data_IF_931288293112
#
_entry.id   IF_931288293112
#
_cell.length_a   1.000
_cell.length_b   1.000
_cell.length_c   1.000
_cell.angle_alpha   90.00
_cell.angle_beta   90.00
_cell.angle_gamma   90.00
#
_symmetry.space_group_name_H-M   'P 1'
#
loop_
_entity.id
_entity.type
_entity.pdbx_description
1 polymer ?
#
# COMPACT_ATOMS: atom_id res chain seq x y z
N UNK A 1 25.69 0.68 24.43
CA UNK A 1 25.53 0.12 23.43
C UNK A 1 24.24 0.79 22.41
N UNK A 2 25.18 1.32 20.92
CA UNK A 2 24.30 2.49 21.07
C UNK A 2 23.37 1.65 20.03
N UNK A 3 21.89 1.60 20.73
CA UNK A 3 20.61 1.22 19.58
C UNK A 3 21.07 1.37 17.91
N UNK A 4 21.30 0.54 17.12
CA UNK A 4 21.07 0.90 15.74
C UNK A 4 19.64 1.62 15.60
N UNK A 5 19.73 2.72 14.94
CA UNK A 5 18.91 3.27 14.34
C UNK A 5 18.57 2.95 13.22
N UNK A 6 16.80 1.81 13.33
CA UNK A 6 15.91 1.27 12.89
C UNK A 6 15.73 2.42 11.59
N UNK A 7 16.37 2.06 9.98
CA UNK A 7 16.10 3.11 8.75
C UNK A 7 14.48 2.76 8.50
N UNK A 8 13.78 3.49 8.45
CA UNK A 8 12.23 3.07 8.16
C UNK A 8 12.04 4.47 7.03
N UNK A 9 11.76 3.44 5.47
CA UNK A 9 11.42 3.63 4.28
C UNK A 9 9.60 3.77 4.65
N UNK A 10 8.98 5.05 4.37
CA UNK A 10 7.54 5.49 3.39
C UNK A 10 7.55 5.07 1.77
N UNK A 11 6.72 4.70 1.82
CA UNK A 11 6.21 4.50 0.48
C UNK A 11 4.87 4.55 0.22
N UNK A 12 4.79 5.80 -0.81
CA UNK A 12 3.51 6.29 -1.54
C UNK A 12 3.32 5.88 -2.71
N UNK A 13 3.23 4.54 -2.86
CA UNK A 13 2.76 4.37 -4.85
C UNK A 13 1.40 5.13 -5.20
N UNK A 14 1.63 5.21 -6.62
CA UNK A 14 0.01 5.77 -7.60
C UNK A 14 -0.86 4.45 -6.80
N UNK A 15 -1.78 5.43 -7.06
CA UNK A 15 -3.71 4.18 -6.24
C UNK A 15 -3.70 3.63 -7.18
N UNK A 16 -3.25 2.93 -8.36
CA UNK A 16 -3.10 1.65 -9.87
C UNK A 16 -2.90 0.70 -8.98
N UNK A 17 -3.48 -0.57 -9.90
CA UNK A 17 -3.45 -1.70 -9.31
C UNK A 17 -2.11 -2.09 -9.47
N UNK A 18 -1.81 -1.54 -10.96
CA UNK A 18 -0.19 -1.79 -11.59
C UNK A 18 0.93 -1.00 -11.13
N UNK A 19 0.62 -0.31 -9.43
CA UNK A 19 1.55 0.52 -9.10
C UNK A 19 1.86 0.04 -7.68
N UNK A 20 0.44 -0.77 -6.95
CA UNK A 20 0.05 -1.26 -5.49
C UNK A 20 1.17 -2.23 -5.56
N UNK A 21 1.20 -3.34 -6.46
CA UNK A 21 1.04 -4.85 -6.16
C UNK A 21 2.43 -4.86 -6.50
N UNK A 22 3.56 -4.44 -7.44
CA UNK A 22 5.04 -3.86 -7.60
C UNK A 22 5.67 -3.30 -6.37
N UNK A 23 4.85 -2.35 -5.66
CA UNK A 23 5.05 -1.49 -4.66
C UNK A 23 5.50 -2.54 -3.24
N UNK A 24 4.54 -3.78 -3.29
CA UNK A 24 4.63 -4.72 -2.24
C UNK A 24 5.32 -5.88 -2.13
N UNK A 25 5.83 -6.02 -3.64
CA UNK A 25 6.99 -6.15 -4.49
C UNK A 25 8.47 -5.99 -3.88
N UNK A 26 7.96 -4.79 -4.75
CA UNK A 26 9.71 -3.88 -4.16
C UNK A 26 9.68 -3.92 -2.29
N UNK A 27 9.14 -3.39 -1.90
CA UNK A 27 8.82 -3.41 -0.78
C UNK A 27 9.61 -4.44 0.28
N UNK A 28 8.92 -5.89 0.10
CA UNK A 28 9.45 -7.30 0.33
C UNK A 28 10.71 -7.02 0.09
N UNK A 29 11.34 -6.50 -1.12
CA UNK A 29 13.02 -6.72 -1.11
C UNK A 29 13.86 -5.96 -0.86
N UNK A 30 13.19 -5.04 -0.29
CA UNK A 30 14.11 -4.21 0.09
C UNK A 30 14.04 -4.61 2.08
N UNK A 31 13.02 -4.91 2.23
CA UNK A 31 12.88 -5.17 3.51
C UNK A 31 14.02 -6.71 3.49
N UNK A 32 13.77 -7.71 3.24
CA UNK A 32 14.51 -8.77 3.12
C UNK A 32 15.93 -8.63 3.00
N UNK A 33 16.20 -8.07 1.84
CA UNK A 33 18.00 -7.50 1.65
C UNK A 33 18.88 -6.44 2.30
N UNK A 34 17.78 -5.31 3.39
CA UNK A 34 18.18 -4.24 3.55
C UNK A 34 17.64 -4.70 5.39
N UNK A 35 16.91 -5.68 5.52
CA UNK A 35 16.62 -5.19 6.93
C UNK A 35 15.60 -3.59 7.45
N UNK A 36 15.49 -3.07 6.28
CA UNK A 36 14.66 -2.13 6.64
C UNK A 36 12.93 -2.01 6.87
N UNK A 37 12.97 -0.94 7.80
CA UNK A 37 11.13 -1.22 8.22
C UNK A 37 11.07 -0.39 6.92
N UNK A 38 9.53 -1.10 6.58
CA UNK A 38 8.52 -0.16 5.92
C UNK A 38 7.20 0.21 5.87
N UNK A 39 7.04 1.00 5.39
CA UNK A 39 5.23 1.43 5.56
C UNK A 39 4.53 1.74 4.11
N UNK A 40 3.81 1.11 3.57
CA UNK A 40 3.34 1.85 2.80
C UNK A 40 2.35 2.37 2.55
N UNK A 41 2.36 3.61 2.46
CA UNK A 41 0.71 4.87 2.72
C UNK A 41 -0.34 4.25 1.28
N UNK A 42 -1.56 4.53 1.83
CA UNK A 42 -2.47 3.86 0.73
C UNK A 42 -3.65 4.34 1.16
N UNK A 43 -4.94 4.17 1.05
CA UNK A 43 -6.38 4.80 1.15
C UNK A 43 -7.24 3.64 1.30
N UNK A 44 -8.38 3.61 2.01
CA UNK A 44 -9.03 2.78 2.76
C UNK A 44 -9.29 1.39 2.28
N UNK A 45 -9.53 1.54 0.77
CA UNK A 45 -10.24 0.51 -0.10
C UNK A 45 -8.79 -0.47 -0.26
N UNK A 46 -7.81 0.56 -1.03
CA UNK A 46 -6.93 0.13 -1.21
C UNK A 46 -5.31 -0.86 -0.58
N UNK A 47 -6.19 -0.25 0.95
CA UNK A 47 -5.08 -0.94 2.45
C UNK A 47 -6.12 -2.30 2.39
N UNK A 48 -7.34 -2.11 2.56
CA UNK A 48 -7.76 -3.73 2.59
C UNK A 48 -7.47 -5.22 1.40
N UNK A 49 -7.36 -4.18 0.41
CA UNK A 49 -6.60 -5.25 -1.03
C UNK A 49 -4.94 -5.64 -0.92
N UNK A 50 -3.97 -4.40 -0.31
CA UNK A 50 -2.99 -5.04 0.10
C UNK A 50 -3.00 -5.80 1.16
N UNK A 51 -4.24 -5.33 2.32
CA UNK A 51 -3.56 -6.76 3.50
C UNK A 51 -3.83 -8.37 3.15
N UNK A 52 -5.31 -8.28 1.89
CA UNK A 52 -5.70 -9.78 1.49
C UNK A 52 -4.59 -10.22 0.36
N UNK A 53 -3.60 -9.40 -0.05
CA UNK A 53 -2.33 -9.55 -1.08
C UNK A 53 -1.10 -10.26 -0.09
N UNK A 54 -0.92 -9.08 1.26
CA UNK A 54 -0.26 -9.57 2.20
C UNK A 54 -0.87 -11.37 2.81
N UNK A 55 -1.90 -11.36 3.34
CA UNK A 55 -2.19 -12.60 4.22
C UNK A 55 -1.92 -13.75 3.36
N UNK A 56 -2.16 -13.75 1.74
CA UNK A 56 -1.60 -14.40 1.02
C UNK A 56 -0.11 -15.13 0.61
N UNK A 57 0.79 -14.29 1.61
CA UNK A 57 1.44 -14.43 1.07
C UNK A 57 2.47 -14.12 2.30
N UNK A 58 2.85 -15.31 3.07
CA UNK A 58 3.25 -15.74 4.22
C UNK A 58 4.98 -14.88 4.45
N UNK A 59 4.99 -14.50 3.87
CA UNK A 59 6.86 -13.61 2.91
C UNK A 59 6.48 -12.09 3.32
N UNK A 60 5.33 -11.53 3.48
CA UNK A 60 5.00 -10.49 3.50
C UNK A 60 5.00 -9.82 4.72
N UNK A 61 5.07 -10.37 6.20
CA UNK A 61 4.85 -10.15 7.45
C UNK A 61 4.95 -9.20 7.73
N UNK A 62 6.23 -8.42 7.76
CA UNK A 62 7.25 -7.22 8.17
C UNK A 62 6.76 -6.08 7.24
N UNK A 63 5.60 -5.92 6.17
CA UNK A 63 5.81 -5.23 5.82
C UNK A 63 4.47 -4.43 6.56
N UNK A 64 4.26 -2.97 6.82
CA UNK A 64 3.04 -2.43 7.30
C UNK A 64 2.69 -1.50 6.74
N UNK A 65 1.28 -1.25 6.91
CA UNK A 65 0.20 -0.41 6.12
C UNK A 65 -0.25 0.86 6.79
N UNK A 66 -0.38 1.90 6.14
CA UNK A 66 -0.71 2.91 6.67
C UNK A 66 -2.15 4.20 5.86
N UNK A 67 -3.02 4.17 6.55
CA UNK A 67 -4.33 4.41 6.18
C UNK A 67 -4.23 5.73 5.91
N UNK A 68 -3.99 6.35 4.61
CA UNK A 68 -4.67 7.69 4.33
C UNK A 68 -6.21 7.78 4.46
N UNK A 69 -6.95 9.11 5.12
CA UNK A 69 -8.22 9.24 4.62
C UNK A 69 -8.26 9.79 3.76
N UNK A 70 -9.62 9.30 3.07
CA UNK A 70 -9.67 9.71 1.81
C UNK A 70 -11.29 9.22 1.16
N UNK A 71 -12.07 9.96 0.59
CA UNK A 71 -13.86 9.92 -0.13
C UNK A 71 -13.44 10.19 -1.43
N UNK A 72 -13.65 9.78 -2.06
CA UNK A 72 -14.24 10.07 -3.38
C UNK A 72 -14.89 10.90 -3.48
N UNK A 73 -16.34 10.64 -2.57
CA UNK A 73 -17.42 12.13 -3.29
C UNK A 73 -16.92 13.72 -2.85
N UNK A 74 -15.86 13.36 -1.70
CA UNK A 74 -15.11 14.61 -1.68
C UNK A 74 -15.25 15.65 -2.89
N UNK A 75 -14.33 14.59 -4.25
CA UNK A 75 -13.82 15.14 -5.53
C UNK A 75 -15.01 15.00 -6.44
N UNK A 76 -15.68 15.01 -6.08
CA UNK A 76 -17.15 14.23 -7.54
C UNK A 76 -16.48 13.43 -8.59
N UNK A 77 -15.50 12.37 -7.11
CA UNK A 77 -15.85 10.66 -8.17
C UNK A 77 -17.49 10.01 -7.43
N UNK A 78 -17.60 8.71 -8.32
CA UNK A 78 -18.44 7.97 -7.60
C UNK A 78 -18.19 7.02 -6.19
N UNK A 79 -19.07 6.88 -5.23
CA UNK A 79 -18.71 6.15 -4.45
C UNK A 79 -17.67 5.07 -4.33
N UNK A 80 -16.69 4.64 -3.48
CA UNK A 80 -15.69 3.87 -3.66
C UNK A 80 -14.93 3.63 -4.47
N UNK A 81 -14.39 4.81 -4.68
CA UNK A 81 -13.41 5.29 -5.83
C UNK A 81 -12.47 5.67 -5.87
N UNK A 82 -11.52 4.23 -5.10
CA UNK A 82 -10.22 4.87 -4.93
C UNK A 82 -9.27 4.68 -6.02
N UNK A 83 -9.77 3.49 -6.89
CA UNK A 83 -8.55 3.12 -7.98
C UNK A 83 -9.87 2.98 -8.65
N UNK A 84 -8.71 2.71 -10.21
CA UNK A 84 -9.56 2.61 -11.58
C UNK A 84 -10.40 1.25 -11.70
N UNK A 85 -10.31 0.35 -10.63
CA UNK A 85 -11.26 -1.02 -10.99
C UNK A 85 -12.40 -0.52 -10.39
N UNK A 86 -12.51 0.61 -9.77
CA UNK A 86 -13.94 0.53 -9.35
C UNK A 86 -14.82 1.73 -10.15
N UNK A 87 -13.95 2.34 -11.04
CA UNK A 87 -14.56 2.81 -11.94
C UNK A 87 -15.85 2.59 -12.78
N UNK A 88 -17.01 2.74 -12.95
CA UNK A 88 -17.71 2.21 -14.12
C UNK A 88 -17.41 2.69 -15.33
N UNK A 89 -17.56 1.28 -16.48
CA UNK A 89 -17.45 0.87 -17.54
C UNK A 89 -18.40 1.98 -18.41
N UNK A 90 -19.44 2.31 -17.79
CA UNK A 90 -20.40 3.07 -18.73
C UNK A 90 -20.45 4.41 -18.01
N UNK A 91 -20.56 5.64 -19.14
CA UNK A 91 -20.39 6.68 -18.82
C UNK A 91 -22.32 6.93 -18.06
#
# INVERSE_FOLDING_TARGET
MESRKEEHIVMLPFMAQGHLIPFLALANQIQRRYGFKITIATTPLNLRYLTAAISKNSNSSQIHLFELPFNSCDHGLPPNTENTEALPLTK
#
